data_IF_396514224101
#
_entry.id   IF_396514224101
#
_cell.length_a   1.000
_cell.length_b   1.000
_cell.length_c   1.000
_cell.angle_alpha   90.00
_cell.angle_beta   90.00
_cell.angle_gamma   90.00
#
_symmetry.space_group_name_H-M   'P 1'
#
loop_
_entity.id
_entity.type
_entity.pdbx_description
1 polymer ?
#
# COMPACT_ATOMS: atom_id res chain seq x y z
N UNK A 1 -10.39 -8.55 -17.13
CA UNK A 1 -8.70 -7.77 -17.00
C UNK A 1 -8.20 -8.01 -15.65
N UNK A 2 -7.88 -8.65 -14.93
CA UNK A 2 -7.17 -8.99 -13.62
C UNK A 2 -6.16 -7.39 -13.20
N UNK A 3 -6.44 -7.40 -12.21
CA UNK A 3 -5.81 -6.21 -11.90
C UNK A 3 -4.45 -6.41 -11.45
N UNK A 4 -3.32 -5.47 -11.53
CA UNK A 4 -1.74 -5.66 -10.95
C UNK A 4 -1.67 -5.75 -9.87
N UNK A 5 -0.87 -6.09 -9.28
CA UNK A 5 -0.21 -6.27 -7.92
C UNK A 5 -0.29 -5.10 -7.68
N UNK A 6 0.45 -4.04 -8.25
CA UNK A 6 0.83 -2.92 -7.96
C UNK A 6 -0.40 -1.86 -7.73
N UNK A 7 -1.33 -2.15 -8.59
CA UNK A 7 -3.24 -1.64 -8.63
C UNK A 7 -3.31 -1.70 -7.51
N UNK A 8 -3.67 -3.68 -6.73
CA UNK A 8 -4.11 -4.08 -5.85
C UNK A 8 -3.62 -3.08 -4.32
N UNK A 9 -2.20 -3.14 -4.53
CA UNK A 9 -1.58 -2.70 -2.89
C UNK A 9 -1.62 -1.13 -3.38
N UNK A 10 -2.01 0.02 -4.44
CA UNK A 10 -2.03 1.11 -4.69
C UNK A 10 -3.20 1.31 -3.87
N UNK A 11 -4.43 0.31 -4.09
CA UNK A 11 -6.05 0.99 -4.33
C UNK A 11 -6.42 0.54 -2.66
N UNK A 12 -5.24 0.03 -1.51
CA UNK A 12 -5.18 -0.45 -0.42
C UNK A 12 -4.92 1.05 0.38
N UNK A 13 -4.07 2.35 -0.40
CA UNK A 13 -3.49 3.08 0.14
C UNK A 13 -4.35 4.25 -0.14
N UNK A 14 -4.98 5.05 1.05
CA UNK A 14 -5.25 6.39 1.11
C UNK A 14 -3.79 7.51 0.78
N UNK A 15 -4.77 7.95 -0.13
CA UNK A 15 -3.99 9.76 0.18
C UNK A 15 -4.59 10.94 0.40
N UNK A 16 -3.88 11.04 1.16
CA UNK A 16 -4.20 12.71 1.96
C UNK A 16 -3.82 14.23 1.69
N UNK A 17 -4.22 15.35 1.14
CA UNK A 17 -3.37 16.72 0.37
C UNK A 17 -3.58 16.93 1.97
N UNK A 18 -2.34 18.10 1.80
CA UNK A 18 -1.85 19.20 2.76
C UNK A 18 -2.13 18.46 4.33
N UNK A 19 -1.41 17.54 4.79
CA UNK A 19 -1.00 16.85 5.55
C UNK A 19 0.60 16.36 5.47
N UNK A 20 0.91 16.33 6.72
CA UNK A 20 0.55 17.54 8.04
C UNK A 20 0.43 19.40 8.07
N UNK A 21 1.27 19.26 6.39
CA UNK A 21 1.81 20.59 6.13
C UNK A 21 1.01 20.93 4.38
N UNK A 22 0.35 22.06 4.19
CA UNK A 22 0.27 22.02 2.72
C UNK A 22 1.54 21.59 2.02
N UNK A 23 1.23 21.50 0.42
CA UNK A 23 1.84 21.23 -0.29
C UNK A 23 2.32 19.58 -0.51
N UNK A 24 1.93 18.81 0.78
CA UNK A 24 2.56 16.70 1.17
C UNK A 24 1.32 16.38 0.31
N UNK A 25 1.43 15.44 -0.27
CA UNK A 25 0.22 14.32 -0.21
C UNK A 25 0.74 13.14 0.64
N UNK A 26 0.28 13.00 1.64
CA UNK A 26 0.54 11.67 2.64
C UNK A 26 -0.09 11.13 2.08
N UNK A 27 0.73 10.16 2.43
CA UNK A 27 0.56 8.30 1.98
C UNK A 27 -0.10 7.84 3.19
N UNK A 28 -1.53 7.38 3.71
CA UNK A 28 -1.98 6.66 5.00
C UNK A 28 -1.98 5.20 4.34
N UNK A 29 -1.05 4.76 5.11
CA UNK A 29 -0.99 3.16 4.63
C UNK A 29 -1.73 2.38 6.04
N UNK A 30 -2.19 3.12 6.52
CA UNK A 30 -3.44 2.69 8.18
C UNK A 30 -4.41 1.61 7.69
N UNK A 31 -4.55 2.15 5.91
CA UNK A 31 -6.17 1.25 5.14
C UNK A 31 -5.27 0.06 4.82
N UNK A 32 -3.99 0.28 4.49
CA UNK A 32 -3.15 -1.37 3.86
C UNK A 32 -3.32 -2.21 5.03
N UNK A 33 -2.77 -1.95 6.23
CA UNK A 33 -2.73 -2.11 7.57
C UNK A 33 -3.56 -3.09 8.04
N UNK A 34 -4.86 -2.35 7.49
CA UNK A 34 -6.28 -2.80 8.30
C UNK A 34 -6.59 -3.93 7.36
N UNK A 35 -6.04 -3.99 6.02
CA UNK A 35 -6.59 -4.88 5.16
C UNK A 35 -5.56 -6.32 5.38
N UNK A 36 -6.36 -7.23 5.81
CA UNK A 36 -5.43 -8.36 5.93
C UNK A 36 -4.84 -9.41 4.69
N UNK A 37 -5.78 -9.12 3.68
CA UNK A 37 -5.49 -9.43 2.47
C UNK A 37 -4.30 -8.69 1.65
N UNK A 38 -4.29 -7.31 1.74
CA UNK A 38 -3.45 -6.84 0.98
C UNK A 38 -2.11 -6.45 1.95
N UNK A 39 -1.69 -6.87 2.83
CA UNK A 39 -1.26 -6.79 4.20
C UNK A 39 -0.19 -7.87 3.84
N UNK A 40 -1.15 -8.94 3.70
CA UNK A 40 -0.13 -10.19 3.74
C UNK A 40 0.49 -10.45 2.76
N UNK A 41 -0.33 -9.99 1.48
CA UNK A 41 -0.04 -9.80 -0.21
C UNK A 41 1.80 -8.77 0.25
N UNK A 42 1.52 -7.36 0.66
CA UNK A 42 2.77 -6.56 0.94
C UNK A 42 3.78 -7.07 1.62
N UNK A 43 3.39 -7.92 2.54
CA UNK A 43 4.93 -8.78 3.09
C UNK A 43 5.34 -9.92 2.43
N UNK A 44 4.35 -10.80 1.82
CA UNK A 44 4.76 -11.86 0.92
C UNK A 44 5.91 -11.25 -0.49
N UNK A 45 5.51 -10.25 -1.04
CA UNK A 45 6.26 -9.10 -2.28
C UNK A 45 7.02 -8.41 -1.90
N UNK A 46 7.69 -7.97 -0.34
CA UNK A 46 8.89 -7.53 0.17
C UNK A 46 9.92 -8.80 0.60
N UNK A 47 9.31 -9.73 1.40
CA UNK A 47 9.97 -11.10 1.21
C UNK A 47 10.41 -11.98 0.22
N UNK A 48 10.09 -11.63 -1.04
CA UNK A 48 9.87 -12.73 -2.07
C UNK A 48 11.55 -12.90 -2.65
N UNK A 49 12.38 -11.53 -3.20
CA UNK A 49 13.15 -11.48 -3.43
C UNK A 49 14.63 -11.83 -2.36
N UNK A 50 14.29 -12.11 -1.18
CA UNK A 50 15.17 -12.95 -0.06
C UNK A 50 14.73 -14.30 0.03
N UNK A 51 13.76 -14.96 -0.21
CA UNK A 51 13.49 -16.01 -0.45
C UNK A 51 14.72 -16.89 -1.02
N UNK A 52 15.28 -17.47 -0.52
CA UNK A 52 16.54 -18.06 -0.83
C UNK A 52 16.15 -19.53 -1.85
#
# INVERSE_FOLDING_TARGET
>A
MKPSLEDTLLAAIRTIPDYPKPGILFRDITTLLSNARAFRRAIDELVHPYAG
#
